data_IF_392353647727
#
_entry.id   IF_392353647727
#
_cell.length_a   1.000
_cell.length_b   1.000
_cell.length_c   1.000
_cell.angle_alpha   90.00
_cell.angle_beta   90.00
_cell.angle_gamma   90.00
#
_symmetry.space_group_name_H-M   'P 1'
#
loop_
_entity.id
_entity.type
_entity.pdbx_description
1 polymer ?
#
# COMPACT_ATOMS: atom_id res chain seq x y z
N UNK A 1 18.53 16.79 -45.36
CA UNK A 1 18.59 15.79 -46.51
C UNK A 1 17.51 15.23 -46.20
N UNK A 2 16.25 15.93 -47.20
CA UNK A 2 14.69 15.66 -47.16
C UNK A 2 14.28 14.66 -48.21
N UNK A 3 13.07 13.78 -47.57
CA UNK A 3 12.43 12.90 -48.32
C UNK A 3 11.51 13.18 -49.08
N UNK A 4 11.11 13.94 -50.58
CA UNK A 4 9.94 14.75 -50.61
C UNK A 4 8.69 14.08 -51.08
N UNK A 5 8.40 13.62 -49.80
CA UNK A 5 7.05 12.51 -49.78
C UNK A 5 5.45 13.36 -49.22
N UNK A 6 5.97 14.31 -48.71
CA UNK A 6 5.32 15.17 -48.03
C UNK A 6 4.08 14.28 -46.91
N UNK A 7 4.65 13.10 -46.47
CA UNK A 7 4.39 12.26 -45.23
C UNK A 7 4.46 12.75 -44.17
N UNK A 8 3.48 13.15 -43.14
CA UNK A 8 4.22 13.67 -42.28
C UNK A 8 3.76 12.14 -40.80
N UNK A 9 5.01 11.95 -40.26
CA UNK A 9 4.81 10.52 -39.44
C UNK A 9 4.74 10.98 -38.25
N UNK A 10 2.99 11.47 -38.19
CA UNK A 10 2.19 11.55 -36.61
C UNK A 10 2.72 10.67 -35.80
N UNK A 11 3.69 10.71 -34.52
CA UNK A 11 3.82 10.08 -33.53
C UNK A 11 2.84 9.98 -32.57
N UNK A 12 1.65 8.88 -32.64
CA UNK A 12 0.84 9.05 -31.46
C UNK A 12 1.39 8.53 -30.35
N UNK A 13 1.66 9.41 -29.77
CA UNK A 13 2.01 9.32 -28.55
C UNK A 13 0.03 8.71 -27.35
N UNK A 14 0.33 7.96 -27.11
CA UNK A 14 -0.72 7.21 -26.11
C UNK A 14 0.01 7.56 -24.57
N UNK A 15 -0.37 9.11 -24.04
CA UNK A 15 -0.12 8.61 -22.98
C UNK A 15 -1.20 8.54 -21.55
N UNK A 16 -1.30 7.22 -21.44
CA UNK A 16 -2.03 6.85 -20.06
C UNK A 16 -1.54 7.28 -18.90
N UNK A 17 -2.08 8.23 -18.61
CA UNK A 17 -1.52 8.96 -17.21
C UNK A 17 -2.62 8.51 -16.16
N UNK A 18 -3.14 7.28 -15.32
CA UNK A 18 -3.10 6.95 -14.48
C UNK A 18 -2.58 7.62 -13.28
N UNK A 19 -3.66 8.29 -12.37
CA UNK A 19 -3.47 8.54 -10.95
C UNK A 19 -4.61 7.86 -10.13
N UNK A 20 -3.72 7.38 -9.16
CA UNK A 20 -4.89 6.31 -7.99
C UNK A 20 -4.20 7.03 -6.66
N UNK A 21 -5.22 7.42 -5.71
CA UNK A 21 -4.84 8.24 -4.29
C UNK A 21 -5.09 7.39 -3.55
N UNK A 22 -4.84 6.69 -2.48
CA UNK A 22 -4.91 6.00 -0.85
C UNK A 22 -4.75 6.77 0.33
N UNK A 23 -5.85 7.71 0.36
CA UNK A 23 -5.54 8.28 2.23
C UNK A 23 -5.88 7.05 3.51
N UNK A 24 -5.00 7.15 4.33
CA UNK A 24 -5.05 6.16 5.16
C UNK A 24 -5.73 6.80 6.40
N UNK A 25 -6.88 6.23 6.83
CA UNK A 25 -7.86 6.37 7.97
C UNK A 25 -7.91 6.38 9.22
N UNK A 26 -6.72 5.07 9.09
CA UNK A 26 -6.49 4.59 10.18
C UNK A 26 -4.95 3.29 10.08
N UNK A 27 -4.92 2.92 11.08
CA UNK A 27 -3.60 1.99 11.45
C UNK A 27 -4.23 0.87 12.15
N UNK A 28 -3.60 -0.22 12.02
CA UNK A 28 -4.13 -1.51 13.00
C UNK A 28 -3.21 -2.73 12.90
N UNK A 29 -3.39 -3.73 13.87
CA UNK A 29 -2.56 -5.12 13.62
C UNK A 29 -2.96 -5.97 13.60
N UNK A 30 -2.98 -7.09 12.70
CA UNK A 30 -4.15 -8.64 12.35
C UNK A 30 -2.67 -9.88 13.49
N UNK A 31 -3.32 -10.24 14.52
CA UNK A 31 -2.20 -11.38 14.85
C UNK A 31 -3.05 -12.39 14.20
N UNK A 32 -2.26 -13.61 13.93
CA UNK A 32 -2.99 -15.29 13.34
C UNK A 32 -2.32 -16.21 14.18
N UNK A 33 -2.78 -16.77 14.73
CA UNK A 33 -1.87 -17.99 15.21
C UNK A 33 -1.13 -18.06 16.75
N UNK A 34 -1.92 -16.45 17.54
CA UNK A 34 -1.30 -16.20 18.92
C UNK A 34 -2.47 -16.34 19.87
N UNK A 35 -2.91 -17.46 19.95
CA UNK A 35 -4.35 -17.37 20.99
C UNK A 35 -3.70 -17.80 22.08
N UNK A 36 -2.46 -18.08 22.35
CA UNK A 36 -1.58 -18.69 23.55
C UNK A 36 -0.77 -17.64 24.21
N UNK A 37 -0.76 -16.53 23.73
CA UNK A 37 -0.21 -15.37 23.75
C UNK A 37 -0.78 -14.43 24.91
N UNK A 38 -0.48 -13.91 26.09
CA UNK A 38 -0.78 -12.98 26.64
C UNK A 38 -0.97 -11.74 26.23
N UNK A 39 -1.82 -10.66 27.22
CA UNK A 39 -2.34 -9.00 26.44
C UNK A 39 -0.95 -8.59 26.25
N UNK A 40 -0.25 -8.59 27.20
CA UNK A 40 1.32 -7.91 27.31
C UNK A 40 2.13 -8.47 26.11
N UNK A 41 2.01 -10.01 25.61
CA UNK A 41 2.67 -10.06 24.40
C UNK A 41 2.12 -9.63 23.37
N UNK A 42 0.74 -10.04 23.16
CA UNK A 42 -0.11 -8.94 21.77
C UNK A 42 -0.07 -7.67 22.34
N UNK A 43 0.22 -7.18 22.98
CA UNK A 43 0.37 -5.64 23.53
C UNK A 43 2.24 -5.14 22.29
N UNK A 44 2.65 -6.32 22.91
CA UNK A 44 3.91 -5.73 22.11
C UNK A 44 4.08 -5.78 20.87
N UNK A 45 3.94 -6.95 20.47
CA UNK A 45 3.56 -7.65 19.07
C UNK A 45 2.86 -5.82 18.11
N UNK A 46 1.98 -5.55 18.78
CA UNK A 46 1.26 -4.28 17.94
C UNK A 46 1.89 -3.38 18.25
N UNK A 47 2.65 -2.84 18.99
CA UNK A 47 3.50 -1.52 19.26
C UNK A 47 4.65 -1.96 18.30
N UNK A 48 5.59 -2.78 18.00
CA UNK A 48 6.38 -3.07 17.07
C UNK A 48 5.98 -3.11 15.85
N UNK A 49 4.79 -4.04 15.50
CA UNK A 49 4.18 -3.61 14.19
C UNK A 49 4.14 -2.68 13.73
N UNK A 50 3.59 -1.80 14.64
CA UNK A 50 2.94 -0.59 14.35
C UNK A 50 4.23 0.40 13.60
N UNK A 51 5.32 0.40 14.28
CA UNK A 51 6.39 0.82 13.97
C UNK A 51 6.83 0.70 12.78
N UNK A 52 6.48 -0.47 12.10
CA UNK A 52 6.82 -0.66 10.95
C UNK A 52 6.42 0.34 9.35
N UNK A 53 4.99 0.68 9.95
CA UNK A 53 4.11 1.26 8.96
C UNK A 53 4.53 2.79 8.55
N UNK A 54 5.00 2.86 7.36
CA UNK A 54 5.79 4.28 6.86
C UNK A 54 4.87 5.25 7.16
N UNK A 55 3.43 5.17 7.14
CA UNK A 55 2.18 6.60 7.23
C UNK A 55 2.69 6.33 8.57
N UNK A 56 2.60 7.63 9.15
CA UNK A 56 2.89 7.90 10.43
C UNK A 56 1.16 8.75 11.32
N UNK A 57 1.02 9.02 10.62
CA UNK A 57 -0.52 9.75 11.01
C UNK A 57 -2.07 9.42 10.01
N UNK A 58 -2.93 9.41 10.16
CA UNK A 58 -4.24 9.33 9.59
C UNK A 58 -4.50 10.51 9.04
N UNK A 59 -4.57 10.77 7.70
CA UNK A 59 -4.89 11.40 6.88
C UNK A 59 -4.06 11.52 5.90
N UNK A 60 -2.36 10.61 6.00
CA UNK A 60 -1.27 10.28 5.19
C UNK A 60 -1.68 9.58 4.41
N UNK A 61 -1.15 9.14 3.65
CA UNK A 61 -0.78 8.27 2.51
C UNK A 61 0.22 8.13 0.97
N UNK A 62 -1.00 7.98 -0.10
CA UNK A 62 0.19 7.07 -1.03
C UNK A 62 -0.51 7.80 -2.62
N UNK A 63 -0.23 8.52 -3.59
CA UNK A 63 -0.81 8.60 -4.80
C UNK A 63 0.27 8.21 -5.89
N UNK A 64 -0.52 6.85 -6.43
CA UNK A 64 0.34 6.48 -7.71
C UNK A 64 -0.02 7.20 -8.71
N UNK A 65 0.89 7.56 -9.91
CA UNK A 65 0.76 8.14 -11.06
C UNK A 65 1.47 6.95 -12.18
N UNK A 66 0.81 5.50 -12.58
CA UNK A 66 1.61 5.11 -13.75
C UNK A 66 2.00 5.74 -15.14
N UNK A 67 3.41 6.39 -15.19
CA UNK A 67 3.67 7.19 -16.03
C UNK A 67 4.71 6.20 -16.56
N UNK A 68 4.94 5.34 -16.32
CA UNK A 68 6.68 3.97 -16.94
C UNK A 68 5.60 4.02 -18.75
N UNK A 69 5.91 4.56 -19.45
CA UNK A 69 5.70 4.18 -21.04
C UNK A 69 5.62 2.69 -21.72
N UNK A 70 6.58 1.37 -20.60
CA UNK A 70 6.55 0.24 -20.94
C UNK A 70 5.96 -0.30 -20.38
N UNK A 71 5.17 0.34 -19.21
CA UNK A 71 4.12 -0.86 -17.97
C UNK A 71 3.52 0.30 -17.61
N UNK A 72 2.18 -0.47 -17.70
CA UNK A 72 1.06 0.38 -17.31
C UNK A 72 0.70 -0.32 -15.87
N UNK A 73 1.62 -0.79 -14.97
CA UNK A 73 1.20 -1.52 -13.70
C UNK A 73 2.64 -1.12 -12.93
N UNK A 74 3.58 -0.08 -13.40
CA UNK A 74 4.55 0.88 -12.57
C UNK A 74 4.46 2.05 -12.49
N UNK A 75 5.20 2.69 -11.93
CA UNK A 75 5.41 4.36 -12.24
C UNK A 75 5.83 4.95 -10.63
N UNK A 76 5.63 6.25 -10.68
CA UNK A 76 6.14 7.13 -10.04
C UNK A 76 5.31 6.89 -8.69
N UNK A 77 5.81 6.99 -7.51
CA UNK A 77 4.90 7.47 -5.99
C UNK A 77 5.22 8.70 -5.31
N UNK A 78 4.23 9.05 -4.94
CA UNK A 78 4.32 10.48 -3.99
C UNK A 78 3.81 9.62 -2.52
N UNK A 79 4.63 9.52 -1.98
CA UNK A 79 4.57 9.38 -0.32
C UNK A 79 4.19 10.25 0.88
N UNK A 80 3.39 10.81 1.41
CA UNK A 80 2.91 11.44 2.40
C UNK A 80 2.65 11.01 3.84
N UNK A 81 3.72 11.02 4.82
CA UNK A 81 3.79 10.40 5.85
C UNK A 81 2.80 11.12 6.96
N UNK A 82 2.38 12.21 6.96
CA UNK A 82 1.10 12.28 8.01
C UNK A 82 -0.39 13.28 7.65
N UNK A 83 0.05 13.44 6.05
CA UNK A 83 -1.38 14.90 5.72
C UNK A 83 -0.85 14.22 4.05
N UNK A 84 -2.09 14.15 3.62
CA UNK A 84 -2.22 14.21 1.71
C UNK A 84 -1.44 15.41 1.24
N UNK A 85 -1.07 15.36 0.00
CA UNK A 85 -0.81 16.94 -0.07
C UNK A 85 0.01 18.00 0.04
N UNK A 86 0.58 17.51 1.88
CA UNK A 86 1.58 18.51 2.15
C UNK A 86 2.88 17.97 1.94
N UNK A 87 3.51 19.12 0.65
CA UNK A 87 4.36 18.62 -0.06
C UNK A 87 5.98 18.39 0.31
N UNK A 88 6.49 19.66 1.75
CA UNK A 88 7.43 19.97 2.66
C UNK A 88 7.58 18.37 2.84
N UNK A 89 6.93 16.99 3.18
CA UNK A 89 6.83 16.18 4.02
C UNK A 89 7.05 14.98 2.69
N UNK A 90 6.25 15.20 1.49
CA UNK A 90 6.49 14.18 0.72
C UNK A 90 7.92 13.73 0.30
N UNK A 91 7.55 11.65 0.21
CA UNK A 91 8.73 11.51 -0.21
C UNK A 91 8.50 10.64 -1.37
N UNK A 92 9.54 10.55 -2.10
CA UNK A 92 9.20 9.77 -3.90
C UNK A 92 9.54 8.68 -3.37
N UNK A 93 9.36 8.13 -4.65
CA UNK A 93 9.30 6.40 -4.65
C UNK A 93 8.68 6.01 -5.80
N UNK A 94 8.49 4.73 -6.21
CA UNK A 94 7.71 4.14 -7.47
C UNK A 94 7.35 2.80 -6.54
N UNK A 95 6.35 2.16 -7.83
CA UNK A 95 5.82 1.40 -7.16
C UNK A 95 5.66 0.34 -8.26
N UNK A 96 5.04 -0.72 -8.04
CA UNK A 96 4.54 -1.98 -8.77
C UNK A 96 3.16 -2.60 -8.49
N UNK A 97 2.23 -2.62 -9.42
CA UNK A 97 1.27 -3.71 -8.90
C UNK A 97 1.08 -4.90 -10.00
N UNK A 98 -0.06 -6.14 -9.79
CA UNK A 98 0.09 -6.83 -10.38
C UNK A 98 -0.84 -6.85 -11.76
N UNK A 99 0.15 -7.16 -12.74
CA UNK A 99 -1.26 -7.44 -14.10
C UNK A 99 -2.53 -8.73 -14.09
N UNK A 100 -1.33 -9.76 -13.40
CA UNK A 100 -2.18 -10.99 -13.25
C UNK A 100 -3.11 -11.22 -12.30
N UNK A 101 -3.86 -10.37 -11.76
CA UNK A 101 -4.62 -10.62 -10.93
C UNK A 101 -5.78 -11.97 -10.72
N UNK A 102 -5.87 -12.59 -9.60
CA UNK A 102 -6.87 -13.78 -9.47
C UNK A 102 -7.43 -13.97 -7.68
N UNK A 103 -8.09 -15.31 -7.52
CA UNK A 103 -8.51 -15.13 -6.44
C UNK A 103 -6.93 -15.71 -6.11
N UNK A 104 -5.99 -16.51 -6.06
CA UNK A 104 -4.62 -16.89 -5.72
C UNK A 104 -3.88 -15.63 -5.89
N UNK A 105 -3.91 -14.58 -6.49
CA UNK A 105 -3.35 -13.32 -6.59
C UNK A 105 -4.09 -12.55 -6.48
N UNK A 106 -4.55 -11.82 -5.07
CA UNK A 106 -4.99 -10.58 -5.25
C UNK A 106 -4.14 -9.00 -5.18
N UNK A 107 -5.11 -8.39 -5.26
CA UNK A 107 -4.45 -7.23 -5.64
C UNK A 107 -3.34 -6.55 -4.54
N UNK A 108 -1.74 -6.24 -5.56
CA UNK A 108 -0.93 -6.17 -4.20
C UNK A 108 -0.12 -5.10 -5.03
N UNK A 109 0.14 -4.40 -4.03
CA UNK A 109 1.69 -2.87 -4.21
C UNK A 109 2.90 -3.50 -4.03
N UNK A 110 3.85 -3.31 -5.04
CA UNK A 110 4.97 -3.21 -4.01
C UNK A 110 5.40 -1.67 -4.13
N UNK A 111 5.67 -1.01 -2.99
CA UNK A 111 6.35 0.32 -3.14
C UNK A 111 7.92 0.49 -2.52
N UNK A 112 8.06 1.30 -3.41
CA UNK A 112 10.16 1.28 -2.79
C UNK A 112 9.86 2.87 -2.18
N UNK A 113 9.93 2.80 -1.01
CA UNK A 113 10.32 4.22 -0.86
C UNK A 113 11.97 4.45 0.05
N UNK A 114 12.46 5.00 -0.06
CA UNK A 114 13.87 5.53 0.47
C UNK A 114 14.96 4.00 0.76
N UNK A 115 14.71 3.60 -0.18
CA UNK A 115 15.37 2.04 -0.49
C UNK A 115 14.70 0.47 -0.12
N UNK A 116 13.82 1.28 1.23
CA UNK A 116 13.06 -0.09 1.52
C UNK A 116 11.56 -0.82 0.51
N UNK A 117 11.42 -1.60 0.63
CA UNK A 117 10.15 -2.32 -0.28
C UNK A 117 9.37 -2.59 0.93
N UNK A 118 8.04 -2.06 0.41
CA UNK A 118 6.88 -2.52 1.40
C UNK A 118 5.86 -3.41 0.01
N UNK A 119 5.52 -4.46 0.59
CA UNK A 119 4.75 -5.15 -0.07
C UNK A 119 3.40 -5.82 0.43
N UNK A 120 2.37 -4.61 -0.43
CA UNK A 120 1.04 -4.65 0.30
C UNK A 120 0.42 -5.30 -0.33
N UNK A 121 -0.87 -5.84 0.32
CA UNK A 121 -2.01 -6.82 -0.50
C UNK A 121 -3.38 -5.88 -0.04
N UNK A 122 -4.25 -5.58 -0.85
CA UNK A 122 -5.06 -4.81 -0.89
C UNK A 122 -6.49 -5.72 -0.83
N UNK A 123 -7.08 -5.85 0.97
CA UNK A 123 -8.19 -6.78 1.17
C UNK A 123 -8.99 -6.14 1.95
N UNK A 124 -10.00 -6.75 2.04
CA UNK A 124 -11.21 -6.23 3.02
C UNK A 124 -10.49 -5.70 4.39
N UNK A 125 -11.17 -4.75 5.12
CA UNK A 125 -9.95 -4.54 6.58
C UNK A 125 -10.95 -5.94 7.25
N UNK A 126 -10.06 -6.25 8.45
CA UNK A 126 -10.22 -7.38 9.42
C UNK A 126 -10.24 -6.59 10.38
N UNK A 127 -10.86 -6.69 11.39
CA UNK A 127 -11.21 -5.66 12.48
C UNK A 127 -11.20 -6.93 13.44
N UNK A 128 -10.27 -6.87 14.40
CA UNK A 128 -10.34 -8.04 15.72
C UNK A 128 -11.60 -8.29 16.66
N UNK A 129 -11.96 -6.62 16.96
CA UNK A 129 -13.02 -6.52 17.31
C UNK A 129 -14.65 -6.80 16.75
N UNK A 130 -14.46 -7.00 15.67
CA UNK A 130 -15.76 -6.75 15.17
C UNK A 130 -15.72 -6.01 14.15
N UNK A 131 -16.90 -6.19 13.35
CA UNK A 131 -17.94 -5.67 12.33
C UNK A 131 -18.53 -4.52 12.90
N UNK A 132 -18.33 -3.54 13.12
CA UNK A 132 -19.13 -2.37 14.07
C UNK A 132 -20.64 -1.94 12.48
N UNK A 133 -21.96 -2.26 12.96
CA UNK A 133 -22.82 -2.09 11.75
C UNK A 133 -23.26 -1.48 10.54
N UNK A 134 -22.05 -0.18 11.05
CA UNK A 134 -21.83 1.27 10.21
C UNK A 134 -21.39 0.82 9.03
N UNK A 135 -20.66 -0.17 8.87
CA UNK A 135 -19.86 -0.33 7.61
C UNK A 135 -20.99 -0.91 5.82
N UNK A 136 -21.69 0.19 5.48
CA UNK A 136 -22.34 -0.42 4.38
C UNK A 136 -21.51 -0.70 2.53
N UNK A 137 -19.97 -0.51 3.14
CA UNK A 137 -18.90 -0.77 2.35
C UNK A 137 -17.85 -1.23 3.27
N UNK A 138 -17.43 -2.24 1.98
CA UNK A 138 -16.51 -2.94 2.72
C UNK A 138 -15.13 -2.20 2.67
N UNK A 139 -14.20 -1.64 4.15
CA UNK A 139 -13.52 -0.73 4.29
C UNK A 139 -12.25 -1.90 4.06
N UNK A 140 -11.91 -1.21 3.06
CA UNK A 140 -10.21 -1.98 2.23
C UNK A 140 -8.93 -1.34 3.29
N UNK A 141 -7.79 -2.46 3.51
CA UNK A 141 -6.59 -2.30 4.11
C UNK A 141 -5.52 -2.46 3.07
N UNK A 142 -4.40 -2.10 3.24
CA UNK A 142 -3.41 -2.41 2.77
C UNK A 142 -2.23 -3.10 3.88
N UNK A 143 -2.56 -4.48 2.94
CA UNK A 143 -1.77 -5.55 4.51
C UNK A 143 -0.41 -5.76 3.78
N UNK A 144 0.37 -5.70 5.16
CA UNK A 144 1.88 -6.63 4.95
C UNK A 144 2.29 -7.25 5.95
N UNK A 145 2.93 -8.25 5.45
CA UNK A 145 3.12 -9.75 6.69
C UNK A 145 4.68 -8.70 7.21
N UNK A 146 4.53 -8.46 8.01
CA UNK A 146 5.87 -8.08 9.03
C UNK A 146 6.79 -8.97 10.14
N UNK A 147 6.17 -10.78 9.99
CA UNK A 147 6.12 -11.13 10.67
C UNK A 147 7.61 -11.73 10.90
N UNK A 148 8.46 -11.59 9.92
CA UNK A 148 10.00 -11.60 9.56
C UNK A 148 10.61 -10.03 9.99
N UNK A 149 10.03 -9.27 9.97
CA UNK A 149 10.21 -7.43 10.78
C UNK A 149 10.42 -7.29 11.83
N UNK A 150 9.74 -8.44 12.92
CA UNK A 150 9.50 -7.86 14.41
C UNK A 150 10.55 -9.30 15.24
N UNK A 151 11.06 -8.60 15.37
CA UNK A 151 12.42 -9.54 16.44
C UNK A 151 11.78 -10.36 17.45
N UNK A 152 10.75 -10.12 18.12
CA UNK A 152 9.76 -10.97 18.69
C UNK A 152 9.24 -12.15 18.27
N UNK A 153 9.71 -13.43 17.90
CA UNK A 153 8.88 -14.09 16.69
C UNK A 153 8.44 -15.30 17.70
N UNK A 154 7.59 -15.32 17.76
CA UNK A 154 6.48 -16.93 18.58
C UNK A 154 6.18 -17.62 17.22
N UNK A 155 6.37 -18.82 17.75
CA UNK A 155 6.31 -19.94 16.92
C UNK A 155 4.92 -20.55 16.76
N UNK A 156 4.66 -20.22 15.18
CA UNK A 156 3.59 -20.53 14.81
C UNK A 156 2.55 -18.88 14.55
N UNK A 157 3.40 -17.62 14.84
CA UNK A 157 2.58 -16.36 15.24
C UNK A 157 2.95 -15.93 13.77
N UNK A 158 1.89 -15.37 13.04
CA UNK A 158 2.17 -14.15 12.06
C UNK A 158 1.42 -13.29 12.63
N UNK A 159 2.32 -11.67 11.92
CA UNK A 159 1.64 -10.27 11.97
C UNK A 159 1.80 -9.61 11.07
N UNK A 160 0.55 -9.45 10.64
CA UNK A 160 0.58 -8.21 9.88
C UNK A 160 0.01 -7.27 10.48
N UNK A 161 0.57 -5.89 9.60
CA UNK A 161 -0.29 -4.64 9.62
C UNK A 161 -1.35 -4.14 8.92
N UNK A 162 -1.54 -3.45 8.97
CA UNK A 162 -3.55 -2.80 7.87
C UNK A 162 -3.00 -1.28 7.97
N UNK A 163 -3.46 -0.87 7.05
CA UNK A 163 -3.11 0.68 7.04
C UNK A 163 -4.84 0.53 6.21
N UNK A 164 -5.97 1.06 7.08
CA UNK A 164 -7.41 1.37 6.74
C UNK A 164 -7.48 2.16 5.59
N UNK A 165 -8.00 2.05 4.38
CA UNK A 165 -8.14 2.97 3.15
C UNK A 165 -9.37 3.91 3.58
N UNK A 166 -9.28 4.92 3.36
CA UNK A 166 -10.31 6.03 3.76
C UNK A 166 -11.21 6.27 2.40
N UNK A 167 -12.27 5.99 1.99
CA UNK A 167 -13.58 6.16 1.24
C UNK A 167 -14.11 7.46 1.29
N UNK A 168 -13.66 8.56 0.79
CA UNK A 168 -14.82 9.61 0.32
C UNK A 168 -16.11 9.15 -0.12
#
# INVERSE_FOLDING_TARGET
MTDGTGASIVLKVNVFQAKQTLVIGGMDVLITGGEELTDEQKAGLREEALATIPVKKAGGGYRMVSDNPQDAYSGTLSFYPTEMDKEEEMVKGTFIVNSDRSEENPWYYRFLLEEKEYTLILLPYKNEKGVTRDYLIPTMALFEDVTEQIPTSYPGVKVFTQQVVKVD
#
